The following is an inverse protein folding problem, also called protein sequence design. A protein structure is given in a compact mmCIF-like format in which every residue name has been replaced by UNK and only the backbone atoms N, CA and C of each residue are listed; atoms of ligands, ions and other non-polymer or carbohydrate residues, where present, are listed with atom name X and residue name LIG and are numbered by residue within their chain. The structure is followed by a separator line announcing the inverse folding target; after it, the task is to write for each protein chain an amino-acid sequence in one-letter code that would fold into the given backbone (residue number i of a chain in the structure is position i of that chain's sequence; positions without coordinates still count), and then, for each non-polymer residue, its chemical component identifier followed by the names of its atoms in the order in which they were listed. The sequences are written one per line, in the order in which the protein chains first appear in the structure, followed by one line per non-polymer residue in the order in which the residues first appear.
data_IF_802531893347
#
_entry.id   IF_802531893347
#
_cell.length_a   1.000
_cell.length_b   1.000
_cell.length_c   1.000
_cell.angle_alpha   90.00
_cell.angle_beta   90.00
_cell.angle_gamma   90.00
#
_symmetry.space_group_name_H-M   'P 1'
#
loop_
_entity.id
_entity.type
_entity.pdbx_description
1 polymer ?
#
# COMPACT_ATOMS: atom_id res chain seq x y z
N UNK A 1 -21.45 13.31 -1.63
CA UNK A 1 -19.78 13.80 -2.25
C UNK A 1 -19.69 12.29 -2.27
N UNK A 2 -19.61 11.22 -3.37
CA UNK A 2 -19.37 9.80 -3.20
C UNK A 2 -18.02 9.51 -3.76
N UNK A 3 -17.40 8.91 -3.03
CA UNK A 3 -15.93 8.75 -3.58
C UNK A 3 -15.69 7.67 -5.12
N UNK A 4 -15.24 8.83 -5.84
CA UNK A 4 -15.11 8.15 -7.00
C UNK A 4 -13.56 7.32 -7.05
N UNK A 5 -14.06 5.73 -6.66
CA UNK A 5 -13.70 4.62 -6.55
C UNK A 5 -12.83 4.90 -8.40
N UNK A 6 -11.83 5.69 -8.25
CA UNK A 6 -10.85 5.11 -9.68
C UNK A 6 -9.74 4.16 -9.57
N UNK A 7 -9.50 2.85 -10.19
CA UNK A 7 -8.77 2.16 -9.93
C UNK A 7 -7.31 3.02 -10.23
N UNK A 8 -6.42 3.75 -8.72
CA UNK A 8 -5.59 4.49 -9.28
C UNK A 8 -4.50 3.84 -9.52
N UNK A 9 -3.82 4.42 -10.53
CA UNK A 9 -2.72 3.96 -11.67
C UNK A 9 -1.21 4.10 -10.96
N UNK A 10 -0.23 2.98 -10.73
CA UNK A 10 0.96 2.69 -9.88
C UNK A 10 1.89 4.27 -10.34
N UNK A 11 1.83 5.27 -10.12
CA UNK A 11 2.65 6.18 -10.99
C UNK A 11 3.95 6.05 -10.04
N UNK A 12 3.73 5.99 -8.92
CA UNK A 12 5.53 5.84 -8.28
C UNK A 12 6.06 4.02 -8.05
N UNK A 13 5.63 3.15 -9.06
CA UNK A 13 6.02 2.05 -9.45
C UNK A 13 6.59 1.35 -8.21
N UNK A 14 5.91 1.69 -6.87
CA UNK A 14 6.20 1.52 -6.02
C UNK A 14 5.62 0.04 -5.06
N UNK A 15 4.42 -0.66 -6.17
CA UNK A 15 3.90 -1.95 -5.27
C UNK A 15 5.10 -2.90 -4.86
N UNK A 16 5.83 -3.41 -5.07
CA UNK A 16 6.99 -4.03 -4.85
C UNK A 16 7.45 -3.83 -3.80
N UNK A 17 8.23 -2.72 -3.63
CA UNK A 17 8.74 -2.00 -2.56
C UNK A 17 7.31 -1.93 -1.42
N UNK A 18 6.44 -1.65 -1.69
CA UNK A 18 5.47 -1.46 -0.65
C UNK A 18 4.81 -2.87 0.06
N UNK A 19 4.67 -4.00 -0.71
CA UNK A 19 4.85 -5.48 -0.58
C UNK A 19 5.93 -5.67 0.29
N UNK A 20 7.03 -5.69 0.25
CA UNK A 20 7.99 -5.67 0.75
C UNK A 20 7.84 -5.51 2.06
N UNK A 21 7.73 -4.02 1.91
CA UNK A 21 7.02 -3.50 3.47
C UNK A 21 6.34 -3.97 4.43
N UNK A 22 4.84 -4.38 4.03
CA UNK A 22 4.06 -5.34 4.80
C UNK A 22 4.62 -6.28 4.98
N UNK A 23 5.05 -7.36 4.04
CA UNK A 23 5.61 -8.66 4.41
C UNK A 23 6.64 -8.64 5.46
N UNK A 24 7.33 -7.59 5.92
CA UNK A 24 8.53 -7.34 6.83
C UNK A 24 7.46 -6.95 8.34
N UNK A 25 6.88 -6.46 8.31
CA UNK A 25 5.95 -5.73 9.30
C UNK A 25 5.21 -7.36 10.02
N UNK A 26 4.40 -7.73 8.83
CA UNK A 26 3.69 -9.17 9.10
C UNK A 26 4.50 -10.36 9.54
N UNK A 27 6.10 -10.36 9.58
CA UNK A 27 6.56 -11.26 10.23
C UNK A 27 6.96 -12.83 9.12
N UNK A 28 5.99 -12.84 7.63
CA UNK A 28 5.27 -13.87 7.31
C UNK A 28 4.69 -13.21 6.10
N UNK A 29 5.01 -13.61 4.88
CA UNK A 29 4.71 -13.58 3.80
C UNK A 29 3.37 -14.00 3.33
N UNK A 30 2.58 -15.29 3.88
CA UNK A 30 1.37 -15.42 4.04
C UNK A 30 0.43 -14.99 4.79
N UNK A 31 0.49 -13.48 5.21
CA UNK A 31 -0.29 -12.74 5.97
C UNK A 31 -0.70 -11.39 4.72
N UNK A 32 0.28 -11.54 4.15
CA UNK A 32 -0.23 -10.18 2.93
C UNK A 32 -0.17 -10.72 1.40
N UNK A 33 -1.29 -10.86 1.08
CA UNK A 33 -1.79 -10.87 0.00
C UNK A 33 -1.83 -9.99 -1.48
N UNK A 34 -2.97 -9.80 -1.98
CA UNK A 34 -3.06 -9.55 -3.63
C UNK A 34 -3.14 -7.89 -3.45
N UNK A 35 -2.92 -7.03 -4.19
CA UNK A 35 -2.72 -5.51 -4.41
C UNK A 35 -4.57 -5.24 -4.38
N UNK A 36 -4.99 -4.71 -3.33
CA UNK A 36 -6.23 -4.19 -3.29
C UNK A 36 -6.59 -3.31 -4.26
N UNK A 37 -5.71 -2.05 -4.24
CA UNK A 37 -5.95 -0.57 -4.46
C UNK A 37 -4.94 0.04 -4.25
N UNK A 38 -4.64 0.92 -5.18
CA UNK A 38 -3.56 2.12 -5.25
C UNK A 38 -4.11 3.76 -4.73
N UNK A 39 -3.93 4.40 -3.72
CA UNK A 39 -4.83 5.99 -3.53
C UNK A 39 -3.55 6.75 -3.65
N UNK A 40 -3.45 7.52 -3.97
CA UNK A 40 -2.95 8.54 -4.48
C UNK A 40 -3.18 10.03 -4.15
N UNK A 41 -2.66 10.67 -3.33
CA UNK A 41 -3.24 12.03 -2.47
C UNK A 41 -1.83 13.27 -3.88
N UNK A 42 -2.65 13.91 -4.42
CA UNK A 42 -1.29 15.18 -4.80
C UNK A 42 0.01 14.77 -5.17
N UNK A 43 0.30 14.26 -6.32
CA UNK A 43 1.70 14.06 -6.61
C UNK A 43 2.48 13.48 -6.21
N UNK A 44 3.13 13.40 -5.24
CA UNK A 44 4.02 12.80 -3.94
C UNK A 44 3.71 11.63 -2.82
N UNK A 45 2.56 11.50 -2.53
CA UNK A 45 2.23 10.69 -1.93
C UNK A 45 0.94 9.31 -2.40
N UNK A 46 1.27 7.96 -2.39
CA UNK A 46 0.29 7.05 -2.60
C UNK A 46 0.35 5.87 -1.50
N UNK A 47 -1.00 5.25 -1.19
CA UNK A 47 -1.14 4.36 -0.29
C UNK A 47 -1.37 3.32 -1.03
N UNK A 48 -0.36 1.68 -0.79
CA UNK A 48 -0.92 1.00 -1.37
C UNK A 48 -1.48 -0.15 -0.51
N UNK A 49 -2.56 -0.63 -1.22
CA UNK A 49 -3.17 -1.74 -0.09
C UNK A 49 -3.39 -3.22 -1.02
N UNK A 50 -3.08 -4.05 0.25
CA UNK A 50 -2.88 -5.29 0.45
C UNK A 50 -3.85 -5.98 1.32
N UNK A 51 -4.18 -7.13 0.93
CA UNK A 51 -5.44 -7.87 1.49
C UNK A 51 -4.49 -8.71 2.59
N UNK A 52 -4.89 -8.37 3.85
CA UNK A 52 -4.49 -9.18 5.08
C UNK A 52 -5.14 -10.14 5.38
N UNK A 53 -3.93 -11.38 5.71
CA UNK A 53 -4.77 -12.73 6.08
C UNK A 53 -4.34 -13.00 7.29
N UNK A 54 -4.29 -12.38 8.32
CA UNK A 54 -3.70 -12.47 9.59
C UNK A 54 -5.42 -13.06 10.35
N UNK A 55 -4.93 -13.96 10.84
CA UNK A 55 -5.48 -14.66 12.24
C UNK A 55 -6.45 -13.49 13.10
N UNK A 56 -7.65 -13.56 13.40
CA UNK A 56 -8.00 -12.58 14.05
C UNK A 56 -8.63 -10.89 13.24
N UNK A 57 -8.03 -10.12 11.81
CA UNK A 57 -7.95 -9.52 11.18
C UNK A 57 -8.70 -9.43 10.26
N UNK A 58 -10.08 -10.04 10.17
CA UNK A 58 -10.24 -11.04 8.60
C UNK A 58 -11.11 -9.51 8.03
N UNK A 59 -10.79 -9.40 7.02
CA UNK A 59 -11.47 -8.29 6.35
C UNK A 59 -10.37 -7.16 5.89
N UNK A 60 -9.35 -6.60 7.11
CA UNK A 60 -8.61 -5.50 7.59
C UNK A 60 -7.43 -6.11 5.97
N UNK A 61 -6.32 -4.87 5.73
CA UNK A 61 -5.72 -4.49 4.57
C UNK A 61 -4.47 -3.94 5.50
N UNK A 62 -3.23 -4.69 4.83
CA UNK A 62 -2.46 -3.82 4.78
C UNK A 62 -2.28 -2.22 4.22
N UNK A 63 -2.26 -1.41 4.72
CA UNK A 63 -2.16 0.01 3.97
C UNK A 63 -0.45 0.56 4.19
N UNK A 64 0.26 0.73 3.18
CA UNK A 64 1.70 1.34 2.97
C UNK A 64 1.57 2.54 2.39
N UNK A 65 1.85 3.48 3.19
CA UNK A 65 2.11 4.71 2.91
C UNK A 65 3.33 5.05 2.19
N UNK A 66 3.53 5.45 0.60
CA UNK A 66 5.03 5.49 -0.18
C UNK A 66 5.02 7.50 -0.13
N UNK A 67 6.30 7.62 -0.29
CA UNK A 67 6.10 9.37 -0.90
C UNK A 67 7.20 9.24 -1.88
N UNK A 68 7.40 9.91 -3.24
CA UNK A 68 8.05 10.25 -4.33
C UNK A 68 8.33 11.49 -5.23
N UNK A 69 9.28 12.27 -4.35
CA UNK A 69 9.43 13.72 -5.13
C UNK A 69 9.25 13.94 -6.37
N UNK A 70 9.67 13.17 -7.17
CA UNK A 70 9.50 13.27 -9.10
C UNK A 70 9.65 11.98 -9.64
N UNK A 71 9.42 11.40 -10.82
CA UNK A 71 9.81 10.44 -11.47
C UNK A 71 10.79 9.93 -11.49
N UNK A 72 12.00 10.42 -11.06
CA UNK A 72 13.52 9.99 -11.39
C UNK A 72 13.95 9.65 -9.48
N UNK A 73 13.26 10.30 -8.75
CA UNK A 73 13.55 10.06 -7.30
C UNK A 73 13.11 8.60 -6.91
N UNK A 74 14.12 7.85 -5.79
CA UNK A 74 13.82 7.03 -5.03
C UNK A 74 12.72 6.90 -4.49
N UNK A 75 11.10 5.79 -4.37
CA UNK A 75 10.45 5.67 -3.65
C UNK A 75 10.55 5.73 -2.30
N UNK A 76 10.03 6.61 -1.15
CA UNK A 76 10.54 5.79 0.31
C UNK A 76 9.13 5.66 1.03
N UNK A 77 9.12 4.74 1.68
CA UNK A 77 8.21 3.92 2.67
C UNK A 77 7.94 4.96 4.11
N UNK A 78 6.61 5.56 4.12
CA UNK A 78 6.39 6.61 5.72
C UNK A 78 5.56 5.84 6.08
N UNK A 79 4.95 5.27 6.27
CA UNK A 79 4.59 4.24 7.09
C UNK A 79 3.82 2.58 6.86
N UNK A 80 3.89 2.12 7.78
CA UNK A 80 2.98 0.19 7.46
C UNK A 80 1.84 0.34 8.60
N UNK A 81 0.82 -0.06 7.91
CA UNK A 81 0.11 -0.14 9.20
C UNK A 81 -1.62 -1.04 8.45
N UNK A 82 -1.79 -1.52 9.54
CA UNK A 82 -2.80 -3.11 9.26
C UNK A 82 -4.14 -1.48 9.76
N UNK A 83 -5.49 -1.97 8.63
CA UNK A 83 -6.34 -1.11 8.96
C UNK A 83 -7.58 -2.22 8.66
N UNK A 84 -8.66 -1.72 9.49
CA UNK A 84 -10.05 -2.88 8.73
C UNK A 84 -10.79 -2.26 7.99
#
# INVERSE_FOLDING_TARGET
MAPKTSKSRDIFKAAELAKAAAIEDARDSKYVGEIVSIESDEDHVATYLFEAALPGYVGWRWAVTVTKVDSESTPTICDVVLLP
#
